data_IF_278692770743
#
_entry.id   IF_278692770743
#
_cell.length_a   1.000
_cell.length_b   1.000
_cell.length_c   1.000
_cell.angle_alpha   90.00
_cell.angle_beta   90.00
_cell.angle_gamma   90.00
#
_symmetry.space_group_name_H-M   'P 1'
#
loop_
_entity.id
_entity.type
_entity.pdbx_description
1 polymer ?
#
# COMPACT_ATOMS: atom_id res chain seq x y z
N UNK A 1 25.68 -18.88 -11.13
CA UNK A 1 25.38 -17.80 -9.88
C UNK A 1 25.17 -16.86 -10.45
N UNK A 2 25.56 -15.91 -11.67
CA UNK A 2 24.88 -14.28 -12.20
C UNK A 2 23.40 -14.44 -12.29
N UNK A 3 22.76 -15.70 -13.03
CA UNK A 3 21.51 -16.03 -12.98
C UNK A 3 20.85 -15.76 -12.17
N UNK A 4 20.99 -16.67 -10.99
CA UNK A 4 20.05 -16.82 -9.59
C UNK A 4 20.25 -15.08 -8.80
N UNK A 5 21.37 -14.53 -8.81
CA UNK A 5 21.74 -13.01 -8.49
C UNK A 5 20.49 -11.51 -9.64
N UNK A 6 20.90 -12.30 -10.95
CA UNK A 6 19.62 -11.80 -11.56
C UNK A 6 18.34 -11.97 -11.34
N UNK A 7 17.76 -13.09 -10.71
CA UNK A 7 16.58 -13.40 -10.73
C UNK A 7 15.86 -12.49 -9.61
N UNK A 8 16.91 -13.00 -8.35
CA UNK A 8 16.61 -12.29 -6.91
C UNK A 8 16.70 -10.67 -7.06
N UNK A 9 17.39 -9.72 -7.73
CA UNK A 9 17.05 -8.35 -7.71
C UNK A 9 15.73 -8.08 -8.52
N UNK A 10 15.64 -9.12 -9.49
CA UNK A 10 14.31 -8.79 -10.51
C UNK A 10 12.94 -9.18 -9.25
N UNK A 11 12.93 -9.82 -8.86
CA UNK A 11 11.95 -10.29 -7.60
C UNK A 11 12.06 -9.11 -6.54
N UNK A 12 13.18 -8.70 -6.16
CA UNK A 12 12.86 -7.77 -4.74
C UNK A 12 11.98 -6.25 -5.72
N UNK A 13 12.62 -5.89 -7.28
CA UNK A 13 11.99 -5.03 -7.93
C UNK A 13 10.97 -5.04 -7.91
N UNK A 14 9.89 -6.41 -8.84
CA UNK A 14 8.71 -6.37 -8.72
C UNK A 14 7.89 -6.09 -7.89
N UNK A 15 8.38 -6.48 -6.15
CA UNK A 15 8.18 -6.92 -4.95
C UNK A 15 8.11 -4.64 -4.66
N UNK A 16 8.94 -3.91 -5.39
CA UNK A 16 8.28 -2.40 -5.39
C UNK A 16 8.48 -1.58 -6.10
N UNK A 17 7.22 -2.35 -7.17
CA UNK A 17 6.43 -1.59 -8.39
C UNK A 17 5.75 -0.78 -7.65
N UNK A 18 5.21 0.65 -8.19
CA UNK A 18 4.51 1.34 -8.16
C UNK A 18 2.77 0.57 -8.99
N UNK A 19 2.15 0.33 -8.53
CA UNK A 19 0.96 -0.42 -9.12
C UNK A 19 -0.70 0.39 -8.86
N UNK A 20 -1.40 0.67 -10.04
CA UNK A 20 -2.17 1.46 -10.26
C UNK A 20 -3.55 0.98 -10.17
N UNK A 21 -4.43 0.84 -9.65
CA UNK A 21 -6.05 0.85 -10.10
C UNK A 21 -6.96 1.96 -10.10
N UNK A 22 -7.63 1.40 -10.68
CA UNK A 22 -8.99 2.79 -10.48
C UNK A 22 -9.90 2.62 -9.20
N UNK A 23 -10.38 4.05 -8.75
CA UNK A 23 -10.83 4.10 -7.92
C UNK A 23 -12.59 3.87 -7.78
N UNK A 24 -13.06 2.51 -6.88
CA UNK A 24 -14.45 2.16 -7.13
C UNK A 24 -15.60 3.28 -7.50
N UNK A 25 -15.70 3.34 -8.08
CA UNK A 25 -16.76 4.30 -8.49
C UNK A 25 -16.24 5.93 -9.02
N UNK A 26 -15.09 5.51 -9.46
CA UNK A 26 -14.56 6.65 -10.31
C UNK A 26 -13.79 6.08 -11.22
N UNK A 27 -14.48 4.80 -11.53
CA UNK A 27 -13.41 4.74 -13.04
C UNK A 27 -13.15 5.63 -14.11
N UNK A 28 -11.73 5.85 -14.42
CA UNK A 28 -11.82 6.44 -16.12
C UNK A 28 -11.09 7.93 -15.20
N UNK A 29 -11.59 8.34 -13.76
CA UNK A 29 -11.61 9.56 -13.30
C UNK A 29 -10.31 9.64 -12.81
N UNK A 30 -10.49 8.26 -11.34
CA UNK A 30 -8.99 8.74 -10.48
C UNK A 30 -8.01 7.23 -10.22
N UNK A 31 -7.39 6.98 -10.39
CA UNK A 31 -6.36 6.00 -9.54
C UNK A 31 -5.72 6.39 -8.08
N UNK A 32 -5.85 5.17 -7.76
CA UNK A 32 -5.04 4.76 -6.31
C UNK A 32 -4.01 3.68 -6.52
N UNK A 33 -2.36 4.00 -5.88
CA UNK A 33 -1.38 3.15 -5.81
C UNK A 33 -1.36 1.94 -4.90
N UNK A 34 -0.92 1.04 -5.14
CA UNK A 34 -0.08 0.12 -3.80
C UNK A 34 0.34 0.64 -2.46
N UNK A 35 1.27 2.25 -2.88
CA UNK A 35 1.81 3.01 -1.89
C UNK A 35 1.06 3.90 -1.28
N UNK A 36 -0.35 4.48 -1.82
CA UNK A 36 -1.44 5.40 -1.08
C UNK A 36 -1.22 6.48 -1.92
N UNK A 37 -0.40 6.75 -3.64
CA UNK A 37 -0.19 7.33 -3.76
C UNK A 37 -2.10 7.88 -4.89
N UNK A 38 -2.60 8.96 -5.07
CA UNK A 38 -3.63 9.17 -5.87
C UNK A 38 -3.05 9.85 -6.96
N UNK A 39 -4.15 9.70 -7.87
CA UNK A 39 -4.05 10.67 -9.27
C UNK A 39 -4.92 10.82 -10.28
N UNK A 40 -5.45 11.64 -10.71
CA UNK A 40 -6.17 12.09 -11.66
C UNK A 40 -5.69 11.37 -13.50
N UNK A 41 -6.50 10.87 -13.90
CA UNK A 41 -6.55 10.23 -15.13
C UNK A 41 -6.81 10.77 -16.11
N UNK A 42 -5.87 11.46 -17.42
CA UNK A 42 -6.11 11.75 -18.40
C UNK A 42 -7.33 11.60 -18.90
N UNK A 43 -7.78 12.62 -19.48
CA UNK A 43 -9.13 12.51 -20.04
C UNK A 43 -10.11 13.68 -20.68
N UNK A 44 -10.40 13.21 -21.89
CA UNK A 44 -10.77 14.39 -22.36
C UNK A 44 -13.04 15.08 -21.73
N UNK A 45 -12.90 15.81 -21.11
CA UNK A 45 -14.07 16.14 -20.50
C UNK A 45 -15.50 17.04 -21.80
N UNK A 46 -16.57 17.00 -21.67
CA UNK A 46 -17.46 17.68 -22.99
C UNK A 46 -18.25 18.50 -21.51
N UNK A 47 -18.14 19.60 -22.07
CA UNK A 47 -18.61 20.74 -21.32
C UNK A 47 -19.76 21.36 -21.66
N UNK A 48 -20.79 21.60 -20.77
CA UNK A 48 -21.81 22.36 -21.58
C UNK A 48 -22.27 23.01 -22.78
N UNK A 49 -21.38 24.12 -22.93
CA UNK A 49 -21.60 25.08 -24.39
C UNK A 49 -20.45 24.02 -25.47
N UNK A 50 -20.62 22.77 -25.70
CA UNK A 50 -20.24 21.43 -26.60
C UNK A 50 -18.92 21.62 -26.87
N UNK A 51 -18.14 22.57 -25.65
CA UNK A 51 -16.41 22.37 -26.09
C UNK A 51 -15.76 21.01 -25.64
N UNK A 52 -14.58 20.99 -25.71
CA UNK A 52 -13.90 20.07 -24.74
C UNK A 52 -13.06 20.13 -23.87
N UNK A 53 -12.44 19.86 -23.18
CA UNK A 53 -11.69 20.11 -21.87
C UNK A 53 -10.39 19.13 -21.71
N UNK A 54 -9.48 18.57 -21.82
CA UNK A 54 -8.50 18.07 -21.98
C UNK A 54 -7.95 18.30 -20.13
N UNK A 55 -8.55 17.05 -19.83
CA UNK A 55 -7.45 16.83 -18.55
C UNK A 55 -6.36 16.23 -18.71
N UNK A 56 -5.53 16.83 -17.85
CA UNK A 56 -4.35 16.20 -17.79
C UNK A 56 -4.15 15.25 -16.48
N UNK A 57 -3.41 14.24 -16.55
CA UNK A 57 -3.23 13.32 -15.74
C UNK A 57 -2.23 14.31 -15.22
N UNK A 58 -2.34 14.21 -13.56
CA UNK A 58 -1.94 14.69 -12.30
C UNK A 58 -1.89 13.55 -10.96
N UNK A 59 -1.02 14.11 -9.92
CA UNK A 59 -1.06 13.78 -8.65
C UNK A 59 -2.11 14.60 -7.94
N UNK A 60 -3.11 13.87 -6.83
CA UNK A 60 -3.64 14.61 -5.73
C UNK A 60 -3.21 15.12 -5.03
N UNK A 61 -3.28 16.09 -4.45
CA UNK A 61 -2.54 16.82 -3.35
C UNK A 61 -3.87 16.02 -1.92
N UNK A 62 -2.99 15.71 -1.14
CA UNK A 62 -3.50 15.28 0.15
C UNK A 62 -3.62 16.09 1.01
N UNK A 63 -4.67 15.82 1.87
CA UNK A 63 -4.66 16.55 3.19
C UNK A 63 -4.64 15.94 4.66
N UNK A 64 -4.68 16.40 5.75
CA UNK A 64 -4.70 15.61 6.95
C UNK A 64 -6.43 15.78 7.42
N UNK A 65 -7.09 14.79 7.92
CA UNK A 65 -7.99 14.91 8.87
C UNK A 65 -7.62 15.07 10.30
N UNK A 66 -8.57 15.72 10.75
CA UNK A 66 -8.47 15.83 12.49
C UNK A 66 -8.07 14.87 13.31
N UNK A 67 -8.18 13.22 12.35
CA UNK A 67 -8.22 12.48 13.12
C UNK A 67 -6.20 11.62 12.07
N UNK A 68 -5.67 12.77 12.11
CA UNK A 68 -4.29 12.47 11.89
C UNK A 68 -4.12 11.64 10.50
N UNK A 69 -5.53 10.93 9.48
CA UNK A 69 -4.94 10.32 8.32
C UNK A 69 -5.23 11.13 6.66
N UNK A 70 -4.53 10.95 6.31
CA UNK A 70 -4.40 11.35 4.58
C UNK A 70 -5.52 11.16 3.67
N UNK A 71 -5.86 12.17 3.06
CA UNK A 71 -7.36 12.14 2.69
C UNK A 71 -7.08 13.47 1.43
N UNK A 72 -7.97 12.37 -0.23
CA UNK A 72 -8.17 13.21 -1.13
C UNK A 72 -9.34 13.64 -1.39
N UNK A 73 -9.67 14.70 -2.22
CA UNK A 73 -10.82 15.32 -2.74
C UNK A 73 -11.29 14.56 -4.10
N UNK A 74 -11.88 13.83 -4.10
CA UNK A 74 -12.83 13.55 -5.59
C UNK A 74 -13.46 13.59 -6.27
N UNK A 75 -14.09 14.50 -7.47
CA UNK A 75 -15.01 15.14 -7.51
C UNK A 75 -15.32 14.20 -9.03
N UNK A 76 -17.17 13.94 -8.96
CA UNK A 76 -17.71 13.06 -10.28
C UNK A 76 -19.11 14.05 -10.32
N UNK A 77 -19.56 14.81 -11.38
CA UNK A 77 -20.84 15.25 -11.82
C UNK A 77 -21.12 16.19 -11.11
N UNK A 78 -20.06 16.99 -10.33
CA UNK A 78 -20.06 18.31 -10.15
C UNK A 78 -20.07 17.98 -8.46
N UNK A 79 -20.19 16.78 -7.92
CA UNK A 79 -20.09 16.50 -7.06
C UNK A 79 -18.70 15.93 -6.24
N UNK A 80 -18.30 16.81 -4.91
CA UNK A 80 -17.46 16.58 -4.81
C UNK A 80 -17.28 15.58 -2.95
N UNK A 81 -16.19 14.64 -3.32
CA UNK A 81 -16.23 13.36 -1.33
C UNK A 81 -14.80 14.06 -1.13
N UNK A 82 -14.80 13.87 0.02
CA UNK A 82 -13.32 13.42 0.78
C UNK A 82 -13.37 12.17 1.11
N UNK A 83 -11.91 11.43 0.41
CA UNK A 83 -12.16 9.86 0.90
C UNK A 83 -10.90 9.71 1.22
N UNK A 84 -10.38 8.77 2.43
CA UNK A 84 -9.47 9.23 3.18
C UNK A 84 -8.51 7.55 2.27
N UNK A 85 -7.52 8.14 2.54
CA UNK A 85 -6.45 7.51 1.22
C UNK A 85 -6.27 5.52 2.08
N UNK A 86 -5.87 5.45 3.27
CA UNK A 86 -6.19 3.85 3.73
C UNK A 86 -7.64 3.55 3.13
N UNK A 87 -8.44 3.83 3.23
CA UNK A 87 -9.85 3.07 2.72
C UNK A 87 -9.57 2.72 1.45
N UNK A 88 -9.09 3.70 0.60
CA UNK A 88 -9.07 3.89 -1.16
C UNK A 88 -8.18 2.69 -1.74
N UNK A 89 -6.90 2.65 -0.40
CA UNK A 89 -5.98 1.17 -1.08
C UNK A 89 -6.36 -0.02 -0.67
N UNK A 90 -7.35 -0.30 0.57
CA UNK A 90 -7.82 -1.34 0.79
C UNK A 90 -9.05 -1.80 0.09
N UNK A 91 -9.67 -0.98 -0.69
CA UNK A 91 -10.76 -1.26 -1.01
C UNK A 91 -10.14 -1.61 -2.95
N UNK A 92 -9.29 -0.82 -2.94
CA UNK A 92 -7.96 -1.45 -4.44
C UNK A 92 -7.48 -2.44 -4.66
N UNK A 93 -6.97 -3.02 -3.21
CA UNK A 93 -5.80 -3.82 -3.02
C UNK A 93 -6.00 -4.79 -2.44
N UNK A 94 -6.95 -5.04 -1.05
CA UNK A 94 -7.12 -6.13 -0.52
C UNK A 94 -8.55 -6.56 -0.51
N UNK A 95 -8.36 -8.10 -0.46
CA UNK A 95 -9.85 -8.59 -0.29
C UNK A 95 -10.44 -8.53 0.61
N UNK A 96 -12.00 -8.22 0.33
CA UNK A 96 -12.28 -8.28 1.95
C UNK A 96 -14.00 -8.95 1.75
N UNK A 97 -14.01 -10.22 1.82
CA UNK A 97 -15.13 -11.76 1.88
C UNK A 97 -15.69 -11.44 2.52
N UNK A 98 -15.78 -11.08 3.81
CA UNK A 98 -15.87 -10.81 4.73
C UNK A 98 -16.73 -9.84 5.71
N UNK A 99 -16.87 -8.58 4.50
CA UNK A 99 -17.03 -7.18 4.16
C UNK A 99 -16.91 -6.78 5.96
N UNK A 100 -15.90 -6.36 6.09
CA UNK A 100 -15.33 -6.09 7.37
C UNK A 100 -15.45 -4.70 7.20
N UNK A 101 -15.56 -3.86 8.63
CA UNK A 101 -16.26 -2.22 8.11
C UNK A 101 -14.76 -1.17 8.23
N UNK A 102 -13.46 -1.93 8.96
CA UNK A 102 -12.85 -1.11 9.52
C UNK A 102 -11.13 -1.71 8.39
N UNK A 103 -10.40 -0.76 8.26
CA UNK A 103 -9.16 -0.88 7.79
C UNK A 103 -8.11 -0.40 8.98
N UNK A 104 -7.13 -0.98 9.00
CA UNK A 104 -6.05 -0.81 10.46
C UNK A 104 -5.05 -0.98 9.86
N UNK A 105 -3.68 -0.05 10.54
CA UNK A 105 -2.69 0.49 9.87
C UNK A 105 -1.54 -1.17 10.82
N UNK A 106 -0.82 -2.01 10.04
CA UNK A 106 -0.52 -2.58 11.22
C UNK A 106 0.75 -2.43 12.10
N UNK A 107 1.52 -1.50 11.31
CA UNK A 107 2.57 -0.60 11.82
C UNK A 107 2.16 0.80 13.07
N UNK A 108 0.77 0.80 12.58
CA UNK A 108 0.24 1.86 13.94
C UNK A 108 0.61 3.32 13.22
N UNK A 109 1.06 3.34 11.96
CA UNK A 109 1.57 5.01 11.60
C UNK A 109 0.74 5.00 10.09
N UNK A 110 -0.73 6.11 10.45
CA UNK A 110 -1.80 6.39 10.02
C UNK A 110 -1.04 7.10 8.40
N UNK A 111 0.40 7.53 8.49
CA UNK A 111 0.56 8.09 7.21
C UNK A 111 1.26 7.27 6.46
N UNK A 112 1.60 5.56 6.86
CA UNK A 112 1.61 4.80 5.69
C UNK A 112 0.64 4.09 5.50
N UNK A 113 0.19 4.15 4.29
CA UNK A 113 -1.01 3.96 3.56
C UNK A 113 -0.63 2.46 2.48
N UNK A 114 0.53 2.25 2.80
CA UNK A 114 0.95 0.93 1.40
C UNK A 114 0.35 -0.07 1.97
N UNK A 115 -0.18 -0.72 0.96
CA UNK A 115 -1.24 -2.03 0.66
C UNK A 115 -0.82 -3.35 2.11
N UNK A 116 0.38 -3.29 1.87
CA UNK A 116 1.26 -4.50 2.77
C UNK A 116 0.72 -4.27 4.50
N UNK A 117 0.77 -2.54 4.76
CA UNK A 117 0.89 -2.38 5.73
C UNK A 117 -0.70 -1.99 6.39
N UNK A 118 -1.81 -2.81 5.50
CA UNK A 118 -3.33 -2.47 5.43
C UNK A 118 -3.76 -4.12 5.82
N UNK A 119 -4.93 -3.98 6.60
CA UNK A 119 -5.90 -4.85 6.86
C UNK A 119 -7.30 -4.62 6.95
N UNK A 120 -8.02 -5.21 6.72
CA UNK A 120 -9.84 -5.25 7.10
C UNK A 120 -9.50 -5.23 8.53
N UNK A 121 -10.56 -5.15 9.42
CA UNK A 121 -10.75 -5.32 10.53
C UNK A 121 -12.08 -5.29 11.34
N UNK A 122 -12.30 -6.08 12.07
CA UNK A 122 -13.95 -5.40 12.87
C UNK A 122 -13.50 -4.14 13.69
N UNK A 123 -14.44 -3.40 14.14
CA UNK A 123 -14.63 -2.45 15.39
C UNK A 123 -13.83 -3.10 16.35
N UNK A 124 -14.20 -4.08 17.04
CA UNK A 124 -13.77 -4.52 18.09
C UNK A 124 -12.29 -5.11 18.42
N UNK A 125 -11.82 -5.16 16.95
CA UNK A 125 -10.34 -5.59 16.64
C UNK A 125 -9.51 -4.46 16.74
N UNK A 126 -9.94 -3.36 16.28
CA UNK A 126 -9.41 -2.36 15.85
C UNK A 126 -9.06 -1.39 16.83
N UNK A 127 -10.07 -1.63 17.95
CA UNK A 127 -10.05 -0.53 19.44
C UNK A 127 -9.18 -1.14 20.26
N UNK A 128 -9.36 -2.92 20.17
CA UNK A 128 -8.49 -3.38 20.99
C UNK A 128 -6.70 -3.45 20.63
N UNK A 129 -6.35 -3.23 19.19
CA UNK A 129 -5.21 -2.81 18.70
C UNK A 129 -4.71 -1.84 18.78
N UNK A 130 -5.55 -0.43 19.09
CA UNK A 130 -5.00 0.46 19.77
C UNK A 130 -4.92 0.51 20.84
N UNK A 131 -5.35 -0.27 22.28
CA UNK A 131 -5.09 -0.25 22.94
C UNK A 131 -4.00 -0.81 23.80
N UNK A 132 -3.88 -1.67 23.16
CA UNK A 132 -2.68 -2.86 23.12
C UNK A 132 -1.43 -1.74 22.69
N UNK A 133 -1.42 -1.15 21.68
CA UNK A 133 -0.41 0.20 21.50
C UNK A 133 0.04 1.09 22.54
N UNK A 134 -1.86 1.45 22.67
CA UNK A 134 -1.15 2.13 24.29
C UNK A 134 -0.62 1.92 25.34
N UNK A 135 -0.75 0.53 25.79
CA UNK A 135 -0.46 -0.13 26.58
C UNK A 135 1.46 -0.64 26.50
N UNK A 136 2.23 -0.69 25.51
CA UNK A 136 2.93 -0.90 24.35
C UNK A 136 3.60 0.21 24.96
N UNK A 137 3.20 1.99 24.60
CA UNK A 137 3.54 3.05 24.38
C UNK A 137 4.60 2.77 25.89
N UNK A 138 3.98 2.48 27.34
CA UNK A 138 4.71 2.52 27.92
C UNK A 138 5.98 1.64 28.25
N UNK A 139 6.28 1.18 27.06
CA UNK A 139 8.03 0.65 26.76
C UNK A 139 8.43 1.37 25.48
N UNK A 140 9.01 2.29 25.80
CA UNK A 140 9.86 3.05 24.48
C UNK A 140 10.57 2.11 23.13
N UNK A 141 9.65 1.72 22.64
CA UNK A 141 10.42 1.70 20.96
C UNK A 141 9.85 2.45 20.43
N UNK A 142 11.10 3.44 20.40
CA UNK A 142 11.53 4.55 18.76
C UNK A 142 11.09 3.61 17.94
N UNK A 143 10.12 3.09 17.37
CA UNK A 143 9.72 2.76 15.82
C UNK A 143 10.43 3.50 14.94
N UNK A 144 11.56 3.63 14.55
CA UNK A 144 11.86 4.72 13.49
C UNK A 144 11.36 4.26 11.84
N UNK A 145 10.30 5.26 11.30
CA UNK A 145 9.39 5.43 10.63
C UNK A 145 10.01 4.50 9.75
N UNK A 146 8.78 3.52 9.57
CA UNK A 146 9.43 2.36 8.37
C UNK A 146 9.60 3.24 7.01
N UNK A 147 10.91 3.62 6.68
CA UNK A 147 10.80 4.04 5.25
C UNK A 147 11.36 2.93 4.40
N UNK A 148 10.12 2.21 3.93
CA UNK A 148 10.59 0.62 3.19
C UNK A 148 11.77 0.30 2.38
N UNK A 149 11.86 2.05 1.44
CA UNK A 149 13.62 2.09 1.10
C UNK A 149 14.61 1.92 1.66
N UNK A 150 15.07 2.47 2.92
CA UNK A 150 15.81 2.25 3.72
C UNK A 150 15.63 0.88 4.80
N UNK A 151 14.54 0.27 4.88
CA UNK A 151 14.75 -1.26 4.86
C UNK A 151 15.29 -2.04 4.14
N UNK A 152 15.11 -1.79 2.69
CA UNK A 152 15.62 -2.81 1.73
C UNK A 152 16.84 -2.22 1.22
N UNK A 153 17.38 -1.14 1.01
CA UNK A 153 18.99 -0.69 1.74
C UNK A 153 19.73 -1.00 2.80
N UNK A 154 19.33 -0.84 3.77
CA UNK A 154 19.92 -1.46 4.88
C UNK A 154 20.13 -3.54 4.65
N UNK A 155 18.69 -3.94 3.96
CA UNK A 155 18.86 -5.43 4.18
C UNK A 155 20.16 -5.77 3.05
N UNK A 156 20.12 -4.84 1.47
CA UNK A 156 21.14 -5.03 0.94
C UNK A 156 22.89 -4.92 1.47
N UNK A 157 22.82 -3.92 2.87
CA UNK A 157 23.64 -3.47 3.16
C UNK A 157 24.60 -4.96 4.03
N UNK A 158 23.17 -4.91 4.60
CA UNK A 158 24.03 -6.12 5.78
C UNK A 158 24.07 -7.69 4.58
N UNK A 159 23.41 -8.01 3.50
CA UNK A 159 23.62 -8.83 3.11
C UNK A 159 25.10 -8.82 2.33
N UNK A 160 25.84 -7.66 1.86
CA UNK A 160 26.75 -7.53 1.48
C UNK A 160 28.11 -7.76 2.76
N UNK A 161 28.16 -7.04 3.63
CA UNK A 161 29.00 -7.36 4.68
C UNK A 161 29.03 -8.42 5.54
N UNK A 162 27.88 -9.35 5.76
CA UNK A 162 28.23 -10.49 6.67
C UNK A 162 27.76 -12.37 6.41
N UNK A 163 27.50 -12.23 5.05
CA UNK A 163 27.25 -13.58 4.02
C UNK A 163 26.86 -14.35 4.41
N UNK A 164 26.20 -14.15 6.38
CA UNK A 164 25.43 -14.96 7.13
C UNK A 164 23.92 -14.09 7.18
N UNK A 165 22.98 -15.31 6.66
CA UNK A 165 21.56 -15.05 6.94
C UNK A 165 20.96 -15.79 8.06
N UNK A 166 21.02 -15.01 9.29
CA UNK A 166 20.67 -15.48 10.83
C UNK A 166 18.65 -15.50 10.72
N UNK A 167 17.76 -15.16 10.30
CA UNK A 167 16.39 -15.83 10.43
C UNK A 167 16.24 -15.30 8.58
N UNK A 168 15.36 -16.54 8.71
CA UNK A 168 14.81 -16.69 6.87
C UNK A 168 13.26 -15.60 7.36
N UNK A 169 13.54 -14.49 6.17
CA UNK A 169 12.55 -13.79 6.00
C UNK A 169 11.25 -14.08 5.26
N UNK A 170 9.97 -14.11 5.35
CA UNK A 170 9.05 -14.35 4.88
C UNK A 170 8.73 -14.22 3.45
N UNK A 171 8.42 -14.99 2.60
CA UNK A 171 8.11 -14.24 1.08
C UNK A 171 6.55 -15.04 0.80
N UNK A 172 5.87 -13.77 0.65
CA UNK A 172 4.48 -14.27 0.05
C UNK A 172 4.48 -13.96 -1.78
N UNK A 173 4.25 -15.12 -2.36
CA UNK A 173 3.98 -15.51 -3.89
C UNK A 173 2.29 -15.03 -3.92
N UNK A 174 2.25 -14.02 -5.10
CA UNK A 174 0.75 -13.65 -5.07
C UNK A 174 1.03 -14.29 -6.83
N UNK A 175 -0.18 -14.69 -7.95
CA UNK A 175 -0.99 -14.13 -8.60
C UNK A 175 -0.17 -13.42 -9.59
N UNK A 176 0.10 -13.26 -10.79
CA UNK A 176 0.43 -12.05 -11.42
C UNK A 176 -1.21 -10.54 -11.50
N UNK A 177 -2.00 -11.49 -11.33
CA UNK A 177 -3.24 -10.31 -11.09
C UNK A 177 -3.59 -10.24 -10.09
N UNK A 178 -2.52 -10.60 -8.99
CA UNK A 178 -2.46 -9.87 -7.95
C UNK A 178 -2.76 -11.10 -6.51
N UNK A 179 -3.61 -12.17 -6.81
CA UNK A 179 -3.83 -13.08 -5.84
C UNK A 179 -3.06 -14.03 -4.69
N UNK A 180 -3.09 -13.65 -3.23
CA UNK A 180 -2.18 -14.51 -2.37
C UNK A 180 -2.09 -15.94 -3.34
N UNK A 181 -1.20 -16.28 -3.12
CA UNK A 181 -1.35 -17.94 -3.54
C UNK A 181 -0.53 -18.43 -1.93
N UNK A 182 0.19 -17.95 -1.78
CA UNK A 182 1.36 -18.78 -0.85
C UNK A 182 2.71 -18.08 -0.18
N UNK A 183 2.60 -18.25 1.34
CA UNK A 183 3.91 -17.91 1.83
C UNK A 183 4.64 -18.92 2.24
N UNK A 184 5.62 -18.34 1.93
CA UNK A 184 6.76 -19.51 1.76
C UNK A 184 7.57 -18.68 3.61
N UNK A 185 8.80 -19.51 4.07
CA UNK A 185 9.29 -18.95 5.42
C UNK A 185 10.53 -18.28 4.92
N UNK A 186 11.31 -18.78 3.72
CA UNK A 186 12.39 -17.99 3.33
C UNK A 186 12.20 -17.95 1.48
N UNK A 187 13.43 -16.87 1.13
CA UNK A 187 13.80 -17.11 -0.03
C UNK A 187 14.23 -18.41 -0.73
N UNK A 188 14.97 -18.92 -0.18
CA UNK A 188 15.20 -20.26 -0.44
C UNK A 188 14.53 -21.31 -0.70
N UNK A 189 13.54 -21.64 -0.06
CA UNK A 189 12.10 -22.36 -0.10
C UNK A 189 11.36 -22.25 -1.48
N UNK A 190 11.40 -20.85 -2.24
CA UNK A 190 10.99 -20.64 -3.52
C UNK A 190 11.59 -21.16 -4.80
N UNK A 191 13.16 -21.60 -4.44
CA UNK A 191 13.84 -21.65 -5.30
C UNK A 191 13.93 -23.28 -5.55
N UNK A 192 13.31 -24.12 -4.76
CA UNK A 192 13.28 -25.56 -4.75
C UNK A 192 11.75 -25.95 -4.93
N UNK A 193 10.63 -25.23 -5.16
CA UNK A 193 8.95 -25.55 -6.01
C UNK A 193 9.39 -25.49 -7.08
#
# INVERSE_FOLDING_TARGET
>A
EVVGRILKVTFCFILMEEIWKDIEGYEGLYQVSNFGNVKSVKRVVKRANNTYLSVKESSLKTRLNHKGYKMVWLSKQGKQKFCTIHRLVAKAFIPNPQNLPQVNHKDEDKMNNHADNLEWCTNKYNVNYNNRAAFKRGVKTKKERYNWKDVCERMLETKTKNNVYTKPIPVNQFTWDGVFIKRFRSSEQVSRE
#
